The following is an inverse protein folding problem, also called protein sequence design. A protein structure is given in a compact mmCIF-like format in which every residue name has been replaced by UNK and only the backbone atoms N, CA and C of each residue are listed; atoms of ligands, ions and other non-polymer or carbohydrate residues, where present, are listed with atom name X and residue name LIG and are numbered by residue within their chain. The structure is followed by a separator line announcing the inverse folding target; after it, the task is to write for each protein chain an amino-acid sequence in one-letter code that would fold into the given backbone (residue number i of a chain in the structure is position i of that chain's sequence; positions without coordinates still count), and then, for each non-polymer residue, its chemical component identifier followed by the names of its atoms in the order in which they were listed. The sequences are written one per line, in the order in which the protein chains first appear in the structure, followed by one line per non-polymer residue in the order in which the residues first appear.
data_IF_305108098076
#
_entry.id   IF_305108098076
#
_cell.length_a   1.000
_cell.length_b   1.000
_cell.length_c   1.000
_cell.angle_alpha   90.00
_cell.angle_beta   90.00
_cell.angle_gamma   90.00
#
_symmetry.space_group_name_H-M   'P 1'
#
loop_
_entity.id
_entity.type
_entity.pdbx_description
1 polymer ?
#
# COMPACT_ATOMS: atom_id res chain seq x y z
N UNK A 1 -11.90 19.53 6.14
CA UNK A 1 -11.00 18.57 6.53
C UNK A 1 -11.50 17.58 7.07
N UNK A 2 -11.37 15.96 6.76
CA UNK A 2 -12.07 15.10 7.05
C UNK A 2 -10.98 14.53 7.85
N UNK A 3 -11.12 15.00 9.41
CA UNK A 3 -9.99 14.15 10.61
C UNK A 3 -10.43 12.64 10.28
N UNK A 4 -10.26 12.27 11.17
CA UNK A 4 -10.09 10.70 10.94
C UNK A 4 -11.34 10.17 12.53
N UNK A 5 -11.81 10.94 12.41
CA UNK A 5 -12.66 10.87 13.47
C UNK A 5 -13.67 9.82 13.56
N UNK A 6 -14.19 9.07 11.58
CA UNK A 6 -14.81 8.44 11.55
C UNK A 6 -14.37 7.05 12.01
N UNK A 7 -12.92 6.83 12.41
CA UNK A 7 -12.57 5.57 12.83
C UNK A 7 -12.83 5.37 14.29
N UNK A 8 -14.27 5.13 14.36
CA UNK A 8 -14.88 4.93 15.74
C UNK A 8 -14.28 3.54 16.12
N UNK A 9 -13.71 3.57 17.66
CA UNK A 9 -13.60 2.36 18.60
C UNK A 9 -15.11 1.43 18.23
N UNK A 10 -14.50 0.21 17.98
CA UNK A 10 -16.09 -0.84 17.76
C UNK A 10 -16.59 -1.22 16.08
N UNK A 11 -15.53 -0.30 15.28
CA UNK A 11 -15.58 -0.08 13.86
C UNK A 11 -14.56 -1.06 13.31
N UNK A 12 -14.63 -1.58 12.12
CA UNK A 12 -13.73 -2.78 11.52
C UNK A 12 -12.82 -2.03 10.23
N UNK A 13 -11.33 -2.62 10.75
CA UNK A 13 -10.24 -2.73 9.56
C UNK A 13 -10.14 -4.41 8.89
N UNK A 14 -10.30 -4.31 7.96
CA UNK A 14 -9.49 -5.65 6.99
C UNK A 14 -8.10 -4.92 6.39
N UNK A 15 -7.47 -5.94 6.58
CA UNK A 15 -5.82 -5.89 6.52
C UNK A 15 -5.52 -6.90 5.40
N UNK A 16 -5.24 -7.06 4.42
CA UNK A 16 -4.38 -8.31 3.82
C UNK A 16 -3.06 -8.05 3.74
N UNK A 17 -2.02 -9.08 4.21
CA UNK A 17 -0.52 -9.05 4.44
C UNK A 17 -0.21 -8.94 5.76
N UNK A 18 -1.14 -9.05 6.46
CA UNK A 18 -0.96 -8.77 8.04
C UNK A 18 -0.48 -9.20 8.94
N UNK A 19 0.52 -10.36 8.25
CA UNK A 19 1.18 -10.98 9.16
C UNK A 19 2.57 -10.77 9.84
N UNK A 20 3.26 -9.42 8.28
CA UNK A 20 4.69 -8.96 9.20
C UNK A 20 4.58 -7.45 8.14
N UNK A 21 5.12 -6.97 8.58
CA UNK A 21 5.26 -5.45 7.47
C UNK A 21 4.68 -4.44 7.85
N UNK A 22 4.11 -3.62 7.08
CA UNK A 22 3.40 -2.23 6.89
C UNK A 22 1.98 -2.91 7.04
N UNK A 23 1.50 -3.99 7.02
CA UNK A 23 -0.17 -4.78 7.13
C UNK A 23 -0.25 -4.77 8.54
N UNK A 24 0.77 -5.72 9.28
CA UNK A 24 0.91 -5.64 10.69
C UNK A 24 1.14 -4.30 11.23
N UNK A 25 1.80 -3.56 11.16
CA UNK A 25 1.90 -1.95 11.60
C UNK A 25 0.44 -1.19 11.74
N UNK A 26 -0.20 -1.44 10.19
CA UNK A 26 -1.38 -1.45 10.63
C UNK A 26 -2.26 -1.46 11.18
N UNK A 27 -2.63 -3.18 11.46
CA UNK A 27 -3.39 -3.70 12.36
C UNK A 27 -3.25 -3.54 13.87
N UNK A 28 -1.65 -3.38 13.97
CA UNK A 28 -1.23 -2.30 15.66
C UNK A 28 -2.20 -1.34 15.77
N UNK A 29 -2.40 -0.63 14.44
CA UNK A 29 -2.41 1.19 15.23
C UNK A 29 -3.75 0.73 15.22
N UNK A 30 -4.88 0.61 14.19
CA UNK A 30 -5.89 0.13 14.42
C UNK A 30 -6.63 -0.23 15.32
N UNK A 31 -5.82 -1.66 15.98
CA UNK A 31 -6.33 -2.37 17.01
C UNK A 31 -6.20 -1.07 18.27
N UNK A 32 -4.81 -0.29 18.04
CA UNK A 32 -4.71 1.07 19.66
C UNK A 32 -5.93 1.72 19.07
N UNK A 33 -6.31 2.00 18.19
CA UNK A 33 -7.96 2.82 17.94
C UNK A 33 -9.08 1.87 18.60
N UNK A 34 -8.66 1.24 18.98
CA UNK A 34 -9.79 0.44 19.04
C UNK A 34 -11.10 -0.10 18.57
N UNK A 35 -10.17 -0.43 16.93
CA UNK A 35 -11.08 -0.77 16.07
C UNK A 35 -11.00 -2.60 16.08
N UNK A 36 -12.09 -3.20 15.57
CA UNK A 36 -12.16 -4.58 15.61
C UNK A 36 -11.03 -4.78 14.01
N UNK A 37 -10.22 -5.84 13.91
CA UNK A 37 -9.57 -6.11 12.91
C UNK A 37 -9.56 -7.61 12.31
N UNK A 38 -9.71 -7.57 11.52
CA UNK A 38 -9.79 -9.30 10.40
C UNK A 38 -8.24 -8.97 9.62
N UNK A 39 -7.41 -9.92 10.26
CA UNK A 39 -5.98 -10.08 9.93
C UNK A 39 -5.73 -11.06 9.13
N UNK A 40 -5.48 -10.59 7.85
CA UNK A 40 -5.20 -11.74 6.61
C UNK A 40 -4.22 -11.62 5.96
N UNK A 41 -3.74 -12.90 5.74
CA UNK A 41 -2.42 -13.41 5.03
C UNK A 41 -2.39 -14.55 5.06
N UNK A 42 -1.18 -15.59 4.04
CA UNK A 42 -0.91 -16.56 3.55
C UNK A 42 -0.59 -17.20 5.06
N UNK A 43 0.58 -16.65 5.71
CA UNK A 43 0.65 -17.36 7.03
C UNK A 43 0.12 -17.29 8.22
N UNK A 44 -0.13 -18.72 8.12
CA UNK A 44 -0.85 -18.94 9.35
C UNK A 44 -0.05 -18.59 11.01
N UNK A 45 0.99 -19.07 10.56
CA UNK A 45 1.54 -19.08 12.26
C UNK A 45 2.44 -17.25 12.18
N UNK A 46 2.17 -16.18 11.32
CA UNK A 46 2.69 -15.16 11.19
C UNK A 46 1.31 -14.28 11.84
N UNK A 47 -0.12 -14.83 11.25
CA UNK A 47 -1.43 -14.09 11.99
C UNK A 47 -0.97 -14.29 13.09
N UNK A 48 -1.01 -15.36 13.69
CA UNK A 48 -1.09 -15.95 15.26
C UNK A 48 -0.56 -15.09 15.98
N UNK A 49 0.54 -14.88 16.16
CA UNK A 49 1.75 -14.03 16.63
C UNK A 49 1.32 -12.56 16.62
N UNK A 50 0.82 -12.08 15.40
CA UNK A 50 0.72 -10.50 14.91
C UNK A 50 -0.81 -10.63 15.71
N UNK A 51 -2.22 -11.55 15.84
CA UNK A 51 -3.31 -11.43 16.85
C UNK A 51 -3.02 -11.15 18.15
N UNK A 52 -2.24 -12.15 18.62
CA UNK A 52 -1.54 -11.60 20.09
C UNK A 52 -0.97 -10.03 20.44
N UNK A 53 -0.41 -9.91 19.78
CA UNK A 53 0.65 -8.67 19.60
C UNK A 53 -0.59 -7.81 19.86
N UNK A 54 -1.53 -7.50 18.87
CA UNK A 54 -2.66 -6.43 18.93
C UNK A 54 -3.87 -6.43 19.31
N UNK A 55 -3.53 -7.70 20.46
CA UNK A 55 -5.21 -7.65 21.78
C UNK A 55 -3.56 -7.14 22.86
N UNK A 56 -3.05 -7.17 22.64
CA UNK A 56 -2.31 -6.16 23.80
C UNK A 56 -1.83 -5.06 23.86
N UNK A 57 -2.55 -4.50 22.36
CA UNK A 57 -2.28 -3.07 21.94
C UNK A 57 -3.76 -2.31 21.90
N UNK A 58 -4.45 -2.94 22.48
CA UNK A 58 -6.25 -2.79 22.02
C UNK A 58 -6.68 -2.13 23.17
N UNK A 59 -7.83 -0.95 23.82
CA UNK A 59 -7.90 -0.13 24.91
C UNK A 59 -8.82 -1.25 25.90
N UNK A 60 -9.42 -2.57 24.88
CA UNK A 60 -9.83 -3.15 25.60
C UNK A 60 -11.35 -3.10 24.61
N UNK A 61 -12.17 -4.72 24.63
CA UNK A 61 -13.30 -4.73 23.70
C UNK A 61 -13.62 -5.25 22.39
N UNK A 62 -12.29 -4.46 21.36
CA UNK A 62 -12.03 -4.29 20.21
C UNK A 62 -11.73 -6.21 19.59
N UNK A 63 -12.24 -6.59 18.88
CA UNK A 63 -12.08 -8.10 18.39
C UNK A 63 -11.11 -8.17 17.71
N UNK A 64 -10.03 -8.67 17.61
CA UNK A 64 -9.14 -9.08 16.64
C UNK A 64 -8.96 -10.71 16.20
N UNK A 65 -9.15 -10.80 15.02
CA UNK A 65 -9.40 -12.03 14.50
C UNK A 65 -8.30 -12.18 12.97
N UNK A 66 -8.10 -13.79 12.63
CA UNK A 66 -7.35 -14.15 11.83
C UNK A 66 -8.19 -14.82 10.59
N UNK A 67 -7.62 -14.04 9.25
CA UNK A 67 -8.31 -15.00 8.43
C UNK A 67 -7.24 -15.47 7.02
N UNK A 68 -6.64 -17.24 7.32
CA UNK A 68 -5.76 -17.33 5.95
C UNK A 68 -6.02 -17.55 4.84
N UNK A 69 -5.78 -16.71 3.53
CA UNK A 69 -6.55 -16.88 2.41
C UNK A 69 -4.58 -16.38 1.37
N UNK A 70 -4.99 -16.98 0.42
CA UNK A 70 -4.26 -16.36 -1.16
C UNK A 70 -5.11 -15.19 -1.61
N UNK A 71 -4.29 -13.93 -1.87
CA UNK A 71 -5.23 -12.75 -2.38
C UNK A 71 -5.29 -12.92 -3.92
N UNK A 72 -4.34 -13.81 -4.10
CA UNK A 72 -4.57 -14.30 -5.69
C UNK A 72 -5.25 -15.39 -6.20
N UNK A 73 -6.31 -15.65 -5.10
CA UNK A 73 -7.01 -16.28 -5.24
C UNK A 73 -8.86 -15.49 -4.81
N UNK A 74 -9.58 -15.08 -5.89
CA UNK A 74 -10.73 -14.37 -6.04
C UNK A 74 -11.45 -14.66 -4.93
N UNK A 75 -12.30 -16.27 -4.92
CA UNK A 75 -12.84 -16.73 -4.17
C UNK A 75 -12.82 -16.73 -2.60
N UNK A 76 -11.08 -17.13 -2.28
CA UNK A 76 -10.83 -16.85 -0.69
C UNK A 76 -10.94 -15.21 -0.32
N UNK A 77 -10.73 -14.45 -1.17
CA UNK A 77 -10.88 -12.75 -0.84
C UNK A 77 -12.23 -12.68 -0.96
N UNK A 78 -13.19 -13.29 -1.71
CA UNK A 78 -15.04 -13.20 -1.56
C UNK A 78 -15.28 -13.84 -0.17
N UNK A 79 -14.69 -14.86 0.08
CA UNK A 79 -14.85 -15.49 1.68
C UNK A 79 -14.59 -14.60 2.43
N UNK A 80 -13.60 -13.63 2.49
CA UNK A 80 -12.95 -13.05 3.54
C UNK A 80 -13.89 -11.95 3.69
N UNK A 81 -14.49 -11.02 2.65
CA UNK A 81 -15.31 -10.34 2.57
C UNK A 81 -16.42 -10.93 3.54
N UNK A 82 -17.10 -11.60 3.20
CA UNK A 82 -18.42 -12.57 3.63
C UNK A 82 -18.00 -12.58 5.47
N UNK A 83 -16.90 -13.13 5.79
CA UNK A 83 -16.56 -13.19 7.00
C UNK A 83 -16.31 -11.70 7.75
N UNK A 84 -16.24 -10.97 7.56
CA UNK A 84 -16.13 -9.28 7.81
C UNK A 84 -17.20 -8.79 8.30
N UNK A 85 -18.50 -9.20 6.97
CA UNK A 85 -19.26 -8.34 7.41
C UNK A 85 -20.49 -9.53 8.21
N UNK A 86 -19.82 -10.58 8.08
CA UNK A 86 -21.20 -11.49 9.22
C UNK A 86 -20.92 -11.38 10.70
N UNK A 87 -19.85 -11.42 10.32
CA UNK A 87 -19.40 -11.44 12.04
C UNK A 87 -19.22 -9.90 12.46
N UNK A 88 -18.82 -8.73 11.49
CA UNK A 88 -18.52 -7.61 12.16
C UNK A 88 -19.81 -6.62 11.80
N UNK A 89 -20.49 -6.61 10.98
CA UNK A 89 -21.59 -5.98 10.71
C UNK A 89 -21.05 -4.71 9.77
N UNK A 90 -19.68 -4.19 9.34
CA UNK A 90 -19.35 -3.04 8.57
C UNK A 90 -17.58 -3.56 8.85
N UNK A 91 -17.36 -2.52 7.32
CA UNK A 91 -15.90 -2.23 7.06
C UNK A 91 -15.76 -0.93 7.49
N UNK A 92 -14.89 -0.15 8.09
CA UNK A 92 -14.68 0.85 8.07
C UNK A 92 -13.21 1.40 7.36
N UNK A 93 -12.45 0.38 7.17
CA UNK A 93 -11.02 0.42 6.25
C UNK A 93 -10.78 -0.93 5.88
N UNK A 94 -10.68 -0.79 4.31
CA UNK A 94 -9.99 -1.96 3.63
C UNK A 94 -8.74 -1.42 3.53
N UNK A 95 -7.91 -2.26 4.03
CA UNK A 95 -6.11 -2.15 3.14
C UNK A 95 -5.93 -3.09 2.59
N UNK A 96 -5.82 -3.35 1.50
CA UNK A 96 -5.35 -4.05 0.27
C UNK A 96 -3.97 -3.94 0.12
N UNK A 97 -3.21 -4.79 1.14
CA UNK A 97 -1.55 -4.70 1.28
C UNK A 97 -0.63 -5.59 1.06
N UNK A 98 -1.30 -6.95 1.03
CA UNK A 98 -0.40 -7.97 0.26
C UNK A 98 0.09 -8.22 -1.05
N UNK A 99 1.64 -8.23 -0.87
CA UNK A 99 2.62 -8.10 -1.47
C UNK A 99 3.93 -8.77 -2.05
N UNK A 100 4.39 -8.88 -2.93
CA UNK A 100 6.16 -9.80 -2.66
C UNK A 100 6.44 -9.14 -4.15
N UNK A 101 7.76 -9.77 -4.21
CA UNK A 101 8.83 -9.10 -5.08
C UNK A 101 9.38 -10.39 -5.51
N UNK A 102 10.30 -10.27 -7.00
CA UNK A 102 11.26 -11.70 -7.47
C UNK A 102 10.75 -11.36 -8.52
N UNK A 103 9.85 -10.96 -9.06
CA UNK A 103 9.16 -11.54 -10.80
C UNK A 103 10.23 -11.20 -11.54
N UNK A 104 11.35 -10.65 -11.70
CA UNK A 104 12.58 -10.37 -12.36
C UNK A 104 12.22 -9.22 -13.53
N UNK A 105 13.08 -9.29 -14.55
CA UNK A 105 13.33 -8.27 -15.29
C UNK A 105 12.14 -8.55 -16.49
N UNK A 106 12.62 -7.99 -17.77
CA UNK A 106 11.15 -7.87 -19.07
C UNK A 106 11.69 -9.30 -19.50
N UNK A 107 12.50 -10.17 -19.62
CA UNK A 107 12.88 -11.92 -19.98
C UNK A 107 12.47 -12.66 -18.80
N UNK A 108 12.17 -11.91 -17.26
CA UNK A 108 12.54 -12.94 -16.38
C UNK A 108 11.24 -14.24 -16.47
N UNK A 109 11.24 -15.19 -16.00
CA UNK A 109 10.12 -16.58 -16.14
C UNK A 109 9.18 -16.38 -16.24
N UNK A 110 8.04 -16.86 -17.11
CA UNK A 110 6.51 -16.06 -16.67
C UNK A 110 5.94 -16.82 -15.20
N UNK A 111 6.15 -17.81 -14.75
CA UNK A 111 5.62 -18.13 -13.14
C UNK A 111 5.85 -17.16 -12.48
N UNK A 112 7.00 -16.59 -12.38
CA UNK A 112 7.56 -15.33 -11.71
C UNK A 112 6.66 -14.30 -12.02
N UNK A 113 6.45 -13.93 -12.99
CA UNK A 113 5.53 -12.91 -13.37
C UNK A 113 4.10 -13.21 -13.24
N UNK A 114 3.86 -14.56 -13.21
CA UNK A 114 2.29 -14.84 -12.52
C UNK A 114 2.52 -14.58 -11.59
N UNK A 115 3.16 -15.09 -10.81
CA UNK A 115 2.70 -15.05 -9.16
C UNK A 115 2.96 -13.55 -8.18
N UNK A 116 3.73 -12.72 -8.80
CA UNK A 116 3.76 -11.45 -8.84
C UNK A 116 2.85 -10.34 -8.97
N UNK A 117 2.48 -10.57 -10.29
CA UNK A 117 1.01 -9.70 -10.45
C UNK A 117 -0.18 -10.61 -9.94
N UNK A 118 0.02 -12.18 -9.99
CA UNK A 118 -0.88 -12.33 -9.37
C UNK A 118 -1.48 -12.17 -7.68
N UNK A 119 -0.40 -11.69 -7.15
CA UNK A 119 -0.41 -11.31 -5.21
C UNK A 119 -0.75 -9.82 -5.54
N UNK A 120 0.34 -8.94 -6.47
CA UNK A 120 0.34 -7.59 -5.77
C UNK A 120 -0.25 -6.68 -6.86
N UNK A 121 -1.30 -7.22 -7.69
CA UNK A 121 -2.04 -6.14 -8.44
C UNK A 121 -3.84 -6.93 -8.43
N UNK A 122 -3.61 -8.44 -9.07
CA UNK A 122 -5.07 -9.21 -8.83
C UNK A 122 -5.15 -9.45 -7.12
N UNK A 123 -4.61 -9.77 -6.18
CA UNK A 123 -5.09 -9.30 -5.08
C UNK A 123 -5.86 -7.66 -4.90
N UNK A 124 -4.93 -6.61 -5.09
CA UNK A 124 -5.65 -5.58 -4.91
C UNK A 124 -7.04 -5.46 -5.76
N UNK A 125 -7.57 -6.19 -7.05
CA UNK A 125 -8.52 -5.89 -7.79
C UNK A 125 -9.80 -6.76 -6.97
N UNK A 126 -9.04 -7.90 -6.77
CA UNK A 126 -9.97 -8.99 -5.99
C UNK A 126 -10.77 -7.95 -4.58
N UNK A 127 -9.94 -7.64 -3.92
CA UNK A 127 -10.31 -6.49 -3.01
C UNK A 127 -11.14 -5.57 -3.06
N UNK A 128 -11.02 -4.72 -3.88
CA UNK A 128 -11.34 -3.84 -4.49
C UNK A 128 -12.80 -4.32 -4.97
N UNK A 129 -13.10 -5.15 -5.87
CA UNK A 129 -14.48 -6.12 -6.65
C UNK A 129 -14.74 -6.56 -5.51
N UNK A 130 -14.77 -7.66 -4.53
CA UNK A 130 -15.08 -8.35 -3.18
C UNK A 130 -16.33 -6.76 -1.91
N UNK A 131 -14.72 -5.95 -1.80
CA UNK A 131 -15.36 -5.27 -0.41
C UNK A 131 -16.16 -3.76 -1.34
N UNK A 132 -15.99 -3.33 -2.72
CA UNK A 132 -16.25 -2.04 -3.01
C UNK A 132 -17.66 -1.00 -2.88
N UNK A 133 -18.17 -2.33 -3.40
CA UNK A 133 -19.82 -1.86 -3.17
C UNK A 133 -20.68 -2.10 -1.94
N UNK A 134 -20.35 -3.15 -0.90
CA UNK A 134 -20.57 -3.31 0.43
C UNK A 134 -20.08 -2.08 1.06
N UNK A 135 -19.00 -1.63 0.81
CA UNK A 135 -18.87 -0.53 1.77
C UNK A 135 -19.42 0.38 1.67
N UNK A 136 -20.16 1.04 0.20
CA UNK A 136 -20.77 2.09 -0.54
C UNK A 136 -21.80 1.93 0.27
N UNK A 137 -22.46 0.30 0.26
CA UNK A 137 -23.98 0.35 0.74
C UNK A 137 -24.08 0.56 2.34
N UNK A 138 -22.89 0.46 3.00
CA UNK A 138 -23.11 1.27 4.71
C UNK A 138 -23.56 2.03 4.65
N UNK A 139 -23.39 3.06 3.47
CA UNK A 139 -23.73 4.44 3.71
C UNK A 139 -23.07 5.16 4.93
N UNK A 140 -21.83 4.95 5.38
CA UNK A 140 -21.04 5.16 6.58
C UNK A 140 -19.41 5.81 5.85
N UNK A 141 -18.56 7.09 6.48
CA UNK A 141 -17.17 7.22 6.04
C UNK A 141 -16.38 5.77 6.41
N UNK A 142 -15.84 5.52 5.22
CA UNK A 142 -14.98 4.39 4.99
C UNK A 142 -13.83 4.48 4.24
N UNK A 143 -12.34 4.10 4.51
CA UNK A 143 -11.48 4.15 3.04
C UNK A 143 -11.02 2.61 2.81
N UNK A 144 -10.98 2.47 1.63
CA UNK A 144 -10.26 1.29 1.11
C UNK A 144 -8.64 2.33 0.63
N UNK A 145 -7.47 1.51 1.31
CA UNK A 145 -5.95 1.90 0.86
C UNK A 145 -5.23 1.01 0.58
N UNK A 146 -5.18 1.23 -1.16
CA UNK A 146 -4.43 0.66 -1.82
C UNK A 146 -2.67 0.72 -1.57
N UNK A 147 -1.77 -0.34 -1.06
CA UNK A 147 -0.56 -0.38 -1.32
C UNK A 147 0.11 -0.48 -2.39
N UNK A 148 0.39 0.77 -3.17
CA UNK A 148 1.28 0.84 -4.13
C UNK A 148 3.06 0.52 -3.86
N UNK A 149 3.59 1.70 -5.02
CA UNK A 149 5.13 1.64 -4.36
C UNK A 149 5.87 3.19 -5.61
N UNK A 150 6.85 3.96 -4.41
CA UNK A 150 7.35 4.71 -5.71
C UNK A 150 8.10 3.77 -6.88
N UNK A 151 8.25 2.32 -6.94
CA UNK A 151 8.47 1.50 -8.14
C UNK A 151 7.58 1.58 -9.17
N UNK A 152 6.28 1.58 -8.79
CA UNK A 152 5.25 2.39 -9.57
C UNK A 152 5.12 3.36 -10.34
N UNK A 153 5.82 4.58 -10.12
CA UNK A 153 5.94 5.50 -10.57
C UNK A 153 7.25 6.18 -10.82
N UNK A 154 8.15 5.13 -10.87
CA UNK A 154 9.68 5.87 -11.24
C UNK A 154 10.37 5.10 -12.12
N UNK A 155 9.64 3.73 -11.95
CA UNK A 155 9.94 2.02 -12.79
C UNK A 155 11.34 2.47 -12.74
N UNK A 156 12.00 1.90 -11.85
CA UNK A 156 13.85 1.89 -11.96
C UNK A 156 14.01 0.29 -12.25
N UNK A 157 15.14 0.46 -13.28
CA UNK A 157 15.44 -1.12 -13.55
C UNK A 157 15.84 -2.51 -12.56
N UNK A 158 15.47 -3.31 -12.95
CA UNK A 158 15.47 -4.24 -12.09
C UNK A 158 14.43 -5.13 -12.15
N UNK A 159 13.11 -5.36 -11.03
CA UNK A 159 12.42 -6.05 -10.99
C UNK A 159 10.52 -5.57 -11.99
N UNK A 160 11.10 -5.71 -13.05
CA UNK A 160 10.21 -5.14 -13.59
C UNK A 160 8.71 -5.52 -13.38
N UNK A 161 8.39 -7.10 -13.34
CA UNK A 161 7.05 -7.52 -13.09
C UNK A 161 6.69 -6.93 -11.84
N UNK A 162 7.49 -6.27 -10.73
CA UNK A 162 6.95 -5.86 -9.41
C UNK A 162 6.52 -4.01 -9.88
N UNK A 163 7.50 -3.34 -10.67
CA UNK A 163 7.34 -2.28 -11.37
C UNK A 163 6.26 -2.13 -11.95
N UNK A 164 5.73 -2.95 -13.29
CA UNK A 164 4.06 -3.34 -13.61
C UNK A 164 3.06 -3.59 -12.68
N UNK A 165 3.25 -4.11 -11.59
CA UNK A 165 1.93 -4.58 -10.79
C UNK A 165 1.79 -3.32 -9.81
N UNK A 166 2.57 -2.57 -9.74
CA UNK A 166 2.34 -1.12 -8.57
C UNK A 166 1.97 -0.24 -9.44
N UNK A 167 2.53 -0.32 -11.02
CA UNK A 167 2.03 1.07 -11.72
C UNK A 167 0.26 0.85 -11.86
N UNK A 168 0.30 -0.31 -11.94
CA UNK A 168 -1.35 -1.62 -12.61
C UNK A 168 -2.22 -0.94 -11.09
N UNK A 169 -1.58 -0.59 -9.90
CA UNK A 169 -2.21 -0.73 -8.35
C UNK A 169 -2.73 0.88 -8.61
N UNK A 170 -1.31 2.10 -9.39
CA UNK A 170 -1.68 2.89 -9.21
C UNK A 170 -2.87 3.46 -10.51
N UNK A 171 -2.69 3.07 -10.94
CA UNK A 171 -4.02 3.23 -12.41
C UNK A 171 -5.05 2.52 -11.62
N UNK A 172 -5.33 1.40 -11.26
CA UNK A 172 -6.40 1.39 -10.51
C UNK A 172 -7.39 2.03 -9.56
N UNK A 173 -6.33 2.57 -8.66
CA UNK A 173 -6.98 2.89 -7.43
C UNK A 173 -7.34 4.43 -7.53
N UNK A 174 -6.97 5.76 -8.83
CA UNK A 174 -6.65 6.57 -9.46
C UNK A 174 -8.28 6.31 -10.12
N UNK A 175 -8.71 5.34 -10.93
CA UNK A 175 -10.07 5.16 -11.30
C UNK A 175 -11.04 4.63 -10.12
N UNK A 176 -10.79 4.28 -9.02
CA UNK A 176 -11.37 3.94 -8.31
C UNK A 176 -11.73 5.04 -7.20
N UNK A 177 -10.92 6.05 -7.23
CA UNK A 177 -11.00 7.01 -6.20
C UNK A 177 -12.26 8.11 -6.74
N UNK A 178 -11.84 8.05 -8.55
CA UNK A 178 -12.97 8.83 -9.08
C UNK A 178 -14.28 8.79 -9.24
N UNK A 179 -14.52 7.07 -9.32
CA UNK A 179 -16.06 6.52 -9.32
C UNK A 179 -16.39 6.80 -7.50
N UNK A 180 -15.98 6.41 -6.83
CA UNK A 180 -16.28 6.66 -5.40
C UNK A 180 -16.54 7.99 -5.29
N UNK A 181 -15.71 8.85 -5.19
CA UNK A 181 -16.35 10.20 -5.36
C UNK A 181 -17.32 10.90 -5.60
N UNK A 182 -17.88 10.13 -7.18
CA UNK A 182 -18.67 10.46 -7.68
C UNK A 182 -20.10 9.43 -7.50
N UNK A 183 -20.02 8.74 -6.73
CA UNK A 183 -20.98 7.69 -6.29
C UNK A 183 -21.83 8.80 -5.39
N UNK A 184 -23.36 8.13 -5.18
CA UNK A 184 -24.47 8.69 -4.40
C UNK A 184 -23.85 8.53 -3.11
N UNK A 185 -23.79 9.72 -2.18
CA UNK A 185 -23.37 9.82 -0.66
C UNK A 185 -21.94 9.96 -1.07
N UNK A 186 -20.96 9.45 -1.54
CA UNK A 186 -19.49 10.07 -1.47
C UNK A 186 -18.89 9.67 -0.32
N UNK A 187 -19.30 8.68 0.86
CA UNK A 187 -18.65 8.64 1.65
C UNK A 187 -17.19 7.51 2.19
N UNK A 188 -17.44 6.97 0.86
CA UNK A 188 -15.99 5.90 1.09
C UNK A 188 -15.28 7.37 0.22
N UNK A 189 -13.49 6.80 0.48
CA UNK A 189 -12.61 6.92 -0.50
C UNK A 189 -11.82 6.16 -0.18
N UNK A 190 -11.13 6.38 -1.70
CA UNK A 190 -9.43 5.73 -1.65
C UNK A 190 -8.41 6.01 -1.82
N UNK A 191 -7.45 5.93 -0.83
CA UNK A 191 -5.73 6.07 -0.57
C UNK A 191 -5.00 5.22 -1.55
N UNK A 192 -3.86 5.68 -2.16
CA UNK A 192 -3.10 5.09 -3.14
C UNK A 192 -1.68 5.47 -2.01
N UNK A 193 -1.30 4.59 -0.97
CA UNK A 193 -0.26 4.81 -0.16
C UNK A 193 0.92 4.30 -1.10
N UNK A 194 2.14 4.88 -0.82
CA UNK A 194 3.33 4.98 -1.65
C UNK A 194 4.25 4.53 -0.95
N UNK A 195 4.76 3.55 -0.32
CA UNK A 195 6.02 3.75 0.81
C UNK A 195 7.30 3.52 -0.18
N UNK A 196 7.71 4.37 0.37
CA UNK A 196 9.84 4.56 0.28
C UNK A 196 10.21 3.49 0.77
N UNK A 197 11.78 3.11 1.03
CA UNK A 197 12.45 2.31 1.45
C UNK A 197 12.21 2.19 2.61
N UNK A 198 11.21 0.91 2.51
CA UNK A 198 10.79 0.46 4.39
C UNK A 198 11.20 -0.60 4.71
N UNK A 199 11.82 -0.82 6.00
CA UNK A 199 12.17 -2.62 6.39
C UNK A 199 11.22 -3.26 6.52
N UNK A 200 10.70 -4.54 5.60
CA UNK A 200 9.91 -5.09 5.73
C UNK A 200 10.32 -6.67 5.30
N UNK A 201 9.67 -7.69 5.30
CA UNK A 201 9.89 -8.84 5.15
C UNK A 201 10.21 -9.22 3.33
N UNK A 202 9.45 -7.66 2.63
CA UNK A 202 9.86 -7.75 1.54
C UNK A 202 11.73 -7.72 1.15
N UNK A 203 12.11 -6.54 1.60
CA UNK A 203 13.23 -5.92 1.72
C UNK A 203 14.29 -6.26 2.85
N UNK A 204 13.89 -7.16 3.90
CA UNK A 204 14.60 -7.83 4.71
C UNK A 204 15.09 -8.74 4.59
N UNK A 205 16.40 -8.95 4.06
CA UNK A 205 17.11 -10.50 4.21
C UNK A 205 17.19 -10.61 5.81
N UNK A 206 17.45 -12.07 5.85
CA UNK A 206 17.40 -12.94 6.63
C UNK A 206 19.17 -12.54 7.48
N UNK A 207 18.85 -11.94 8.79
CA UNK A 207 19.78 -11.36 10.06
C UNK A 207 20.28 -10.19 9.96
N UNK A 208 19.70 -9.50 8.99
CA UNK A 208 20.35 -7.93 8.46
C UNK A 208 19.34 -6.89 9.48
N UNK A 209 20.48 -6.03 10.07
CA UNK A 209 19.77 -5.06 10.57
C UNK A 209 19.08 -3.77 9.54
N UNK A 210 18.41 -3.33 10.47
CA UNK A 210 17.64 -2.23 9.77
C UNK A 210 18.42 -1.26 8.64
N UNK A 211 18.72 -0.77 8.06
CA UNK A 211 19.52 0.22 7.11
C UNK A 211 19.54 1.63 7.48
N UNK A 212 20.07 2.33 8.16
CA UNK A 212 19.50 3.89 8.66
C UNK A 212 18.72 4.38 7.48
N UNK A 213 18.84 4.25 6.23
CA UNK A 213 18.22 4.79 5.04
C UNK A 213 16.49 4.15 4.48
N UNK A 214 16.07 3.06 5.59
CA UNK A 214 14.93 2.68 5.57
C UNK A 214 13.64 3.23 6.72
N UNK A 215 12.59 3.35 6.70
CA UNK A 215 11.44 3.70 7.71
C UNK A 215 11.34 2.47 7.78
N UNK A 216 10.95 2.69 9.46
CA UNK A 216 10.23 1.34 9.90
C UNK A 216 8.44 1.24 9.37
N UNK A 217 7.75 0.07 9.80
CA UNK A 217 6.54 -0.16 9.21
C UNK A 217 5.77 0.18 9.66
N UNK A 218 6.02 1.39 10.70
CA UNK A 218 4.94 2.26 11.99
C UNK A 218 5.10 3.52 11.34
N UNK A 219 6.31 3.61 11.46
CA UNK A 219 6.67 5.27 10.79
C UNK A 219 5.50 5.60 9.20
N UNK A 220 5.33 3.98 8.56
CA UNK A 220 4.85 4.37 7.50
C UNK A 220 3.25 4.41 7.78
N UNK A 221 2.55 3.97 8.37
CA UNK A 221 1.34 3.93 8.93
C UNK A 221 1.00 4.99 9.79
N UNK A 222 2.01 6.01 10.64
CA UNK A 222 1.73 7.04 11.14
C UNK A 222 1.52 8.05 10.11
N UNK A 223 2.78 8.44 9.50
CA UNK A 223 2.46 9.13 8.22
C UNK A 223 1.56 8.60 7.35
N UNK A 224 0.64 7.75 7.02
CA UNK A 224 -0.84 7.35 6.24
C UNK A 224 -1.32 7.81 7.12
N UNK A 225 -1.51 7.61 8.00
CA UNK A 225 -3.15 8.05 8.73
C UNK A 225 -2.57 9.68 8.84
N UNK A 226 -2.04 10.56 8.94
CA UNK A 226 -1.74 12.07 9.16
C UNK A 226 -1.81 12.78 8.24
N UNK A 227 -1.92 11.56 6.61
CA UNK A 227 -1.81 12.32 5.43
C UNK A 227 -3.67 12.11 5.11
N UNK A 228 -4.25 11.03 5.56
CA UNK A 228 -5.25 10.46 5.68
C UNK A 228 -6.34 11.38 6.12
N UNK A 229 -5.91 11.90 7.59
CA UNK A 229 -6.76 13.15 8.40
C UNK A 229 -6.48 14.43 7.31
N UNK A 230 -5.71 14.73 6.35
CA UNK A 230 -5.51 15.76 6.09
C UNK A 230 -6.02 15.60 4.13
N UNK A 231 -6.82 14.82 3.90
CA UNK A 231 -7.43 14.27 2.95
C UNK A 231 -6.82 13.87 1.27
N UNK A 232 -5.44 13.67 2.00
CA UNK A 232 -4.54 13.08 0.56
C UNK A 232 -4.78 11.90 0.30
N UNK A 233 -5.02 11.90 -1.37
CA UNK A 233 -5.24 10.78 -1.71
C UNK A 233 -3.45 10.15 -2.44
N UNK A 234 -2.89 10.93 -2.86
CA UNK A 234 -1.21 10.00 -3.00
C UNK A 234 -0.97 10.64 -1.23
N UNK A 235 -0.40 8.87 -0.76
CA UNK A 235 0.52 9.26 0.49
C UNK A 235 1.84 8.81 -0.09
N UNK A 236 2.49 10.25 -0.63
CA UNK A 236 3.74 9.65 -1.24
C UNK A 236 4.83 9.89 0.23
N UNK A 237 5.04 8.53 0.41
CA UNK A 237 6.56 8.39 1.87
C UNK A 237 7.25 8.58 1.55
N UNK A 238 8.02 9.68 2.55
CA UNK A 238 9.32 9.85 2.25
C UNK A 238 10.60 8.60 2.80
N UNK A 239 11.32 8.73 2.82
CA UNK A 239 12.57 7.97 3.61
C UNK A 239 13.63 8.80 4.27
N UNK A 240 14.50 7.88 5.00
CA UNK A 240 15.47 9.01 5.70
C UNK A 240 16.61 9.25 4.41
N UNK A 241 16.70 9.05 3.30
CA UNK A 241 17.40 9.30 2.38
C UNK A 241 17.01 10.04 1.40
N UNK A 242 15.38 9.69 0.83
CA UNK A 242 15.01 10.29 -0.15
C UNK A 242 14.05 11.45 0.66
N UNK A 243 14.09 12.56 0.37
CA UNK A 243 12.58 13.34 1.06
C UNK A 243 11.92 13.64 -0.41
N UNK A 244 10.77 14.18 0.15
CA UNK A 244 9.43 14.47 -0.76
C UNK A 244 9.60 15.41 -1.70
N UNK A 245 10.35 16.45 -2.00
CA UNK A 245 11.26 16.96 -3.01
C UNK A 245 11.52 16.31 -4.00
N UNK A 246 12.80 15.58 -3.46
CA UNK A 246 13.59 14.44 -4.63
C UNK A 246 12.56 13.36 -4.69
N UNK A 247 11.47 12.96 -4.22
CA UNK A 247 10.99 12.38 -4.72
C UNK A 247 10.06 12.89 -5.68
N UNK A 248 9.46 14.59 -5.98
CA UNK A 248 8.73 15.04 -6.72
C UNK A 248 9.67 15.30 -8.07
N UNK A 249 10.51 16.02 -7.83
CA UNK A 249 11.88 16.30 -8.94
C UNK A 249 11.68 14.85 -9.17
N UNK A 250 12.47 13.66 -8.99
CA UNK A 250 12.49 12.13 -9.92
C UNK A 250 10.92 12.00 -10.61
N UNK A 251 9.36 11.98 -9.84
CA UNK A 251 8.70 12.27 -10.63
C UNK A 251 8.71 12.81 -12.01
N UNK A 252 9.10 14.02 -11.59
CA UNK A 252 8.77 14.93 -12.93
C UNK A 252 9.97 14.65 -13.81
N UNK A 253 11.07 14.08 -13.43
CA UNK A 253 11.65 14.09 -14.76
C UNK A 253 11.49 12.77 -15.35
N UNK A 254 10.93 12.11 -14.62
CA UNK A 254 10.05 10.27 -15.54
C UNK A 254 9.02 10.87 -16.33
N UNK A 255 8.27 11.68 -16.34
CA UNK A 255 7.13 12.30 -16.67
C UNK A 255 7.64 13.17 -17.99
N UNK A 256 9.16 13.50 -17.78
CA UNK A 256 9.61 14.49 -18.94
C UNK A 256 10.35 13.81 -20.07
N UNK A 257 10.28 11.88 -19.51
CA UNK A 257 11.06 11.33 -20.42
C UNK A 257 10.14 11.14 -21.55
N UNK A 258 8.38 11.23 -21.52
CA UNK A 258 7.04 10.92 -22.46
C UNK A 258 7.35 12.32 -23.58
N UNK A 259 7.00 13.55 -22.32
CA UNK A 259 6.50 14.65 -23.26
C UNK A 259 8.02 15.55 -24.08
N UNK A 260 9.51 15.42 -23.51
CA UNK A 260 10.80 15.34 -24.32
C UNK A 260 11.01 14.42 -25.29
N UNK A 261 9.89 13.22 -25.44
CA UNK A 261 10.69 11.95 -26.27
C UNK A 261 12.12 11.73 -25.97
N UNK A 262 12.40 12.01 -24.83
CA UNK A 262 13.83 10.85 -24.39
C UNK A 262 13.68 10.04 -24.24
N UNK A 263 14.96 9.17 -24.27
CA UNK A 263 15.10 8.11 -23.94
C UNK A 263 14.26 7.45 -22.70
N UNK A 264 13.62 6.39 -22.70
CA UNK A 264 12.79 5.75 -21.47
C UNK A 264 14.15 5.67 -20.11
N UNK A 265 13.28 5.85 -19.24
CA UNK A 265 14.25 5.66 -17.72
C UNK A 265 15.72 6.28 -17.63
N UNK A 266 15.32 7.72 -18.73
CA UNK A 266 16.70 8.48 -18.87
C UNK A 266 17.63 8.96 -17.47
N UNK A 267 16.53 8.89 -16.09
CA UNK A 267 17.40 8.64 -14.79
C UNK A 267 18.37 8.01 -14.71
N UNK A 268 18.27 6.06 -15.17
CA UNK A 268 19.46 5.60 -14.83
C UNK A 268 20.00 5.29 -16.13
N UNK A 269 20.67 6.15 -17.15
CA UNK A 269 21.12 5.91 -18.54
C UNK A 269 22.61 7.03 -18.20
N UNK A 270 23.67 6.32 -18.72
CA UNK A 270 24.91 7.17 -18.65
C UNK A 270 24.87 8.52 -19.15
N UNK A 271 24.03 8.60 -20.57
CA UNK A 271 24.68 9.29 -21.25
C UNK A 271 23.34 11.04 -20.74
N UNK A 272 22.69 10.35 -19.62
CA UNK A 272 21.36 11.87 -19.18
C UNK A 272 22.10 11.77 -17.34
N UNK A 273 23.38 11.27 -17.25
CA UNK A 273 23.50 11.66 -15.34
C UNK A 273 23.71 13.39 -15.10
N UNK A 274 24.45 13.31 -16.08
CA UNK A 274 24.93 14.86 -15.73
C UNK A 274 23.61 16.32 -16.05
N UNK A 275 23.03 15.77 -16.95
CA UNK A 275 21.38 16.36 -17.14
C UNK A 275 20.52 16.35 -16.18
N UNK A 276 20.76 15.03 -15.64
CA UNK A 276 19.14 14.22 -14.25
C UNK A 276 20.34 15.17 -13.07
N UNK A 277 21.38 15.37 -12.88
CA UNK A 277 22.11 16.25 -11.92
C UNK A 277 22.22 17.50 -11.79
N UNK A 278 21.94 18.03 -12.90
CA UNK A 278 21.99 19.61 -13.05
C UNK A 278 20.30 19.85 -12.69
N UNK A 279 19.45 19.03 -13.13
CA UNK A 279 18.13 19.25 -12.93
C UNK A 279 17.58 19.10 -11.55
N UNK A 280 18.24 18.36 -10.76
CA UNK A 280 18.01 17.94 -9.47
C UNK A 280 18.27 19.43 -8.74
N UNK A 281 20.07 19.76 -8.95
CA UNK A 281 20.36 21.21 -8.54
C UNK A 281 19.87 22.23 -8.89
N UNK A 282 18.73 22.75 -9.91
CA UNK A 282 17.95 23.61 -10.08
C UNK A 282 16.70 23.51 -9.23
N UNK A 283 16.70 22.47 -9.13
CA UNK A 283 15.46 22.38 -7.44
C UNK A 283 15.85 22.29 -6.56
N UNK A 284 17.07 23.11 -6.10
CA UNK A 284 17.69 23.08 -4.92
C UNK A 284 17.86 21.92 -3.95
N UNK A 285 17.76 20.27 -4.63
CA UNK A 285 18.61 19.48 -4.53
C UNK A 285 19.84 18.80 -4.46
N UNK A 286 20.62 18.67 -3.64
CA UNK A 286 21.72 18.25 -3.79
C UNK A 286 22.09 17.55 -4.01
N UNK A 287 22.70 16.75 -5.21
CA UNK A 287 23.34 15.60 -5.57
C UNK A 287 23.90 15.10 -4.39
N UNK A 288 23.42 13.70 -4.33
CA UNK A 288 24.45 12.55 -2.94
C UNK A 288 25.32 12.01 -4.20
#
# INVERSE_FOLDING_TARGET
MMGLDWLEPGRTAVITGAADGVGRAAAFKFAALGLNVLLADRNAEGLARAVEAARALSPGGAVMETFVLDVANADQVLALKHEAFDRFGDVAVLMNNAGIGGGGGPFGPPDSWARVLGVNLWGVIHGVQAFGEAMIAQDRPAAIINTGSKQGITTPPGDTAYNVSKAGVKVLTEALEHQLRNAKGGKVRAHLLIPGFTFTGITRPAGIEKPPGAWTAEQVIDFALERMAAGDFYILCPDNEVTRDMDNARITWAAQDITQNRPPLSRWHSDWKDAFAAFMAAQGIASK
#
